data_IF_222198607595
#
_entry.id   IF_222198607595
#
_cell.length_a   1.000
_cell.length_b   1.000
_cell.length_c   1.000
_cell.angle_alpha   90.00
_cell.angle_beta   90.00
_cell.angle_gamma   90.00
#
_symmetry.space_group_name_H-M   'P 1'
#
loop_
_entity.id
_entity.type
_entity.pdbx_description
1 polymer ?
#
# COMPACT_ATOMS: atom_id res chain seq x y z
N UNK A 1 12.43 16.25 -16.18
CA UNK A 1 12.41 14.39 -16.29
C UNK A 1 11.21 13.82 -16.08
N UNK A 2 11.23 12.36 -16.37
CA UNK A 2 10.13 11.70 -16.68
C UNK A 2 9.85 10.65 -15.64
N UNK A 3 8.80 10.26 -15.02
CA UNK A 3 8.46 9.62 -13.98
C UNK A 3 7.44 8.57 -15.24
N UNK A 4 7.37 7.17 -14.76
CA UNK A 4 6.59 6.37 -15.32
C UNK A 4 5.50 5.75 -14.23
N UNK A 5 4.69 5.66 -13.48
CA UNK A 5 3.97 4.88 -12.46
C UNK A 5 3.17 3.56 -13.05
N UNK A 6 3.42 3.61 -14.55
CA UNK A 6 3.02 2.21 -14.92
C UNK A 6 4.03 1.19 -14.88
N UNK A 7 5.02 1.32 -15.31
CA UNK A 7 6.34 0.05 -14.89
C UNK A 7 6.42 0.11 -13.80
N UNK A 8 6.01 1.12 -12.35
CA UNK A 8 6.21 0.72 -11.17
C UNK A 8 5.18 0.11 -10.53
N UNK A 9 3.78 0.59 -11.27
CA UNK A 9 2.71 -0.21 -11.28
C UNK A 9 2.87 -1.97 -11.01
N UNK A 10 3.44 -2.05 -12.34
CA UNK A 10 4.05 -3.39 -12.64
C UNK A 10 4.87 -3.98 -12.02
N UNK A 11 6.10 -3.32 -11.24
CA UNK A 11 7.06 -3.91 -10.18
C UNK A 11 6.52 -4.18 -8.68
N UNK A 12 5.76 -3.43 -8.18
CA UNK A 12 5.01 -3.03 -7.14
C UNK A 12 3.89 -4.54 -7.44
N UNK A 13 2.92 -4.71 -8.30
CA UNK A 13 2.36 -5.26 -8.37
C UNK A 13 2.95 -7.13 -7.80
N UNK A 14 4.05 -7.49 -8.74
CA UNK A 14 4.85 -8.32 -8.55
C UNK A 14 5.28 -8.49 -7.36
N UNK A 15 5.85 -8.00 -6.59
CA UNK A 15 6.50 -7.46 -5.20
C UNK A 15 5.39 -7.97 -4.30
N UNK A 16 4.22 -7.13 -4.31
CA UNK A 16 2.78 -7.66 -3.35
C UNK A 16 2.11 -9.41 -3.38
N UNK A 17 2.42 -9.69 -5.04
CA UNK A 17 2.18 -11.16 -5.38
C UNK A 17 3.14 -11.81 -4.60
N UNK A 18 4.45 -11.69 -4.42
CA UNK A 18 5.42 -12.34 -4.27
C UNK A 18 5.39 -12.26 -2.35
N UNK A 19 4.98 -11.18 -1.46
CA UNK A 19 4.70 -11.01 -0.18
C UNK A 19 3.92 -12.25 0.15
N UNK A 20 2.66 -12.06 -0.72
CA UNK A 20 1.40 -12.91 -0.48
C UNK A 20 1.67 -14.38 -0.58
N UNK A 21 2.67 -14.97 -1.34
CA UNK A 21 2.91 -16.26 -1.70
C UNK A 21 3.77 -16.31 -0.61
N UNK A 22 5.08 -16.05 -0.53
CA UNK A 22 5.77 -15.88 0.39
C UNK A 22 5.49 -15.98 1.86
N UNK A 23 4.55 -15.57 2.22
CA UNK A 23 3.75 -15.36 3.83
C UNK A 23 4.14 -16.64 4.24
N UNK A 24 4.94 -16.81 5.13
CA UNK A 24 5.39 -17.77 5.92
C UNK A 24 4.11 -17.98 6.80
N UNK A 25 3.15 -19.08 7.04
CA UNK A 25 2.35 -19.65 8.15
C UNK A 25 3.21 -19.72 9.24
N UNK A 26 4.57 -19.92 9.82
CA UNK A 26 5.30 -19.69 11.29
C UNK A 26 6.24 -18.54 11.65
N UNK A 27 5.91 -17.50 10.20
CA UNK A 27 7.07 -16.39 10.39
C UNK A 27 6.26 -15.00 10.19
N UNK A 28 5.51 -13.94 10.81
CA UNK A 28 5.03 -12.52 10.41
C UNK A 28 6.24 -11.87 10.48
N UNK A 29 6.63 -11.09 9.57
CA UNK A 29 7.30 -9.95 9.78
C UNK A 29 6.67 -8.77 9.47
N UNK A 30 6.06 -8.47 10.84
CA UNK A 30 5.05 -7.41 11.10
C UNK A 30 4.89 -7.73 12.63
N UNK A 31 3.92 -6.37 12.59
CA UNK A 31 3.22 -6.83 14.54
C UNK A 31 2.24 -7.83 14.95
N UNK A 32 1.84 -8.18 15.86
CA UNK A 32 1.72 -9.55 16.31
C UNK A 32 2.28 -11.05 16.54
N UNK A 33 1.37 -12.11 16.84
CA UNK A 33 1.80 -12.94 16.58
C UNK A 33 1.91 -13.97 15.45
N UNK A 34 3.19 -14.73 15.03
CA UNK A 34 2.49 -15.80 13.87
C UNK A 34 1.63 -16.42 13.15
N UNK A 35 0.64 -17.19 14.68
CA UNK A 35 -0.19 -17.54 14.36
C UNK A 35 -1.80 -17.40 14.02
N UNK A 36 -1.47 -15.98 14.87
CA UNK A 36 -2.74 -15.20 14.38
C UNK A 36 -3.20 -14.61 12.81
N UNK A 37 -4.71 -14.73 13.14
CA UNK A 37 -5.12 -14.05 11.28
C UNK A 37 -4.71 -12.91 11.14
N UNK A 38 -4.52 -12.53 9.86
CA UNK A 38 -4.05 -11.11 9.39
C UNK A 38 -5.18 -9.67 9.62
N UNK A 39 -5.31 -9.09 10.40
CA UNK A 39 -6.52 -8.37 10.62
C UNK A 39 -6.31 -6.62 10.28
N UNK A 40 -4.87 -6.55 9.50
CA UNK A 40 -4.69 -5.53 8.93
C UNK A 40 -3.62 -5.41 7.69
N UNK A 41 -3.35 -5.04 6.90
CA UNK A 41 -2.54 -5.40 5.12
C UNK A 41 -2.31 -3.49 4.99
N UNK A 42 -0.68 -3.32 6.37
CA UNK A 42 -0.32 -2.11 5.40
C UNK A 42 0.66 -2.12 4.28
N UNK A 43 0.11 -1.35 2.97
CA UNK A 43 1.47 -0.69 2.02
C UNK A 43 1.74 0.85 2.34
N UNK A 44 3.26 0.67 3.26
CA UNK A 44 3.44 1.61 3.74
C UNK A 44 4.52 2.25 2.52
N UNK A 45 4.82 3.40 2.01
CA UNK A 45 5.73 4.08 0.87
C UNK A 45 6.57 5.28 1.47
N UNK A 46 7.85 5.40 1.38
CA UNK A 46 8.50 6.72 1.84
C UNK A 46 9.02 7.30 0.45
N UNK A 47 8.64 8.02 0.00
CA UNK A 47 9.45 8.62 -1.39
C UNK A 47 10.38 9.91 -1.45
N UNK A 48 10.27 10.42 -0.56
CA UNK A 48 11.00 11.60 -0.58
C UNK A 48 12.47 11.25 -0.66
N UNK A 49 12.55 10.46 0.78
CA UNK A 49 14.54 10.31 1.22
C UNK A 49 14.57 8.80 0.81
N UNK A 50 13.58 7.63 1.11
CA UNK A 50 13.53 6.29 0.76
C UNK A 50 13.69 5.93 -0.05
N UNK A 51 12.81 6.31 -0.77
CA UNK A 51 12.31 5.59 -2.37
C UNK A 51 12.05 4.36 -2.44
N UNK A 52 10.69 3.98 -1.04
CA UNK A 52 10.44 2.48 -1.53
C UNK A 52 8.42 2.51 -0.87
N UNK A 53 8.52 1.30 -1.31
CA UNK A 53 7.31 0.70 -0.52
C UNK A 53 7.72 -0.67 -0.04
N UNK A 54 6.98 -1.20 1.27
CA UNK A 54 6.87 -1.95 2.20
C UNK A 54 5.11 -2.54 1.99
N UNK A 55 5.43 -3.79 2.38
CA UNK A 55 4.04 -4.89 2.55
C UNK A 55 3.81 -5.70 4.61
N UNK A 56 3.33 -4.89 4.79
CA UNK A 56 3.35 -5.45 6.28
C UNK A 56 2.06 -5.93 6.52
N UNK A 57 1.93 -6.96 7.28
CA UNK A 57 1.01 -7.80 7.43
C UNK A 57 1.08 -7.64 9.00
N UNK A 58 -0.18 -7.44 10.00
CA UNK A 58 -0.69 -7.46 10.98
C UNK A 58 -1.43 -7.97 11.76
N UNK A 59 -1.28 -8.81 12.64
CA UNK A 59 -1.39 -9.78 12.93
C UNK A 59 -2.80 -9.69 14.56
N UNK A 60 -1.79 -8.33 15.23
CA UNK A 60 -2.78 -8.07 16.50
C UNK A 60 -3.87 -7.87 16.39
N UNK A 61 -4.73 -8.93 17.25
CA UNK A 61 -5.91 -8.63 17.03
C UNK A 61 -7.04 -7.18 17.10
N UNK A 62 -6.20 -6.89 17.94
CA UNK A 62 -6.93 -5.04 18.32
C UNK A 62 -6.60 -4.30 16.41
N UNK A 63 -5.55 -4.46 16.09
CA UNK A 63 -5.36 -3.96 14.81
C UNK A 63 -6.24 -3.33 14.06
N UNK A 64 -7.26 -3.68 13.72
CA UNK A 64 -8.77 -3.96 12.95
C UNK A 64 -8.93 -2.16 13.07
N UNK A 65 -10.64 -1.85 12.34
CA UNK A 65 -10.58 -0.49 11.78
C UNK A 65 -11.00 0.23 13.19
N UNK A 66 -11.13 -0.11 14.32
CA UNK A 66 -11.58 0.20 15.48
C UNK A 66 -10.34 1.26 16.41
N UNK A 67 -9.08 0.68 15.95
CA UNK A 67 -8.08 0.81 17.14
C UNK A 67 -7.24 2.17 16.41
N UNK A 68 -7.44 2.91 15.01
CA UNK A 68 -6.97 4.07 13.97
C UNK A 68 -5.41 3.32 13.60
N UNK A 69 -4.88 4.45 13.36
CA UNK A 69 -3.27 4.25 12.69
C UNK A 69 -1.98 4.77 13.65
N UNK A 70 -1.82 3.79 14.21
CA UNK A 70 -1.12 3.67 15.42
C UNK A 70 0.57 3.58 14.90
N UNK A 71 0.92 3.94 13.55
CA UNK A 71 2.51 3.93 12.93
C UNK A 71 2.70 2.61 12.47
N UNK A 72 2.64 1.76 13.82
CA UNK A 72 3.14 0.64 14.12
C UNK A 72 4.14 -0.06 12.61
N UNK A 73 3.52 -0.27 11.53
CA UNK A 73 4.37 -0.64 10.48
C UNK A 73 5.44 -0.04 10.52
N UNK A 74 5.90 1.15 10.86
CA UNK A 74 7.05 1.67 10.46
C UNK A 74 8.38 1.23 11.30
N UNK A 75 7.98 0.81 12.21
CA UNK A 75 8.76 -0.49 13.19
C UNK A 75 9.57 -1.95 12.44
N UNK A 76 8.42 -2.16 11.60
CA UNK A 76 9.01 -3.61 10.39
C UNK A 76 9.03 -3.00 9.24
N UNK A 77 10.07 -2.34 8.83
CA UNK A 77 10.82 -1.92 7.60
C UNK A 77 12.26 -2.53 7.46
N UNK A 78 12.06 -3.18 7.44
CA UNK A 78 13.55 -4.37 6.62
C UNK A 78 13.77 -4.66 5.46
N UNK A 79 15.20 -4.27 5.18
CA UNK A 79 15.07 -5.33 3.43
C UNK A 79 14.71 -6.00 3.03
N UNK A 80 14.57 -7.00 3.35
CA UNK A 80 13.92 -8.35 3.09
C UNK A 80 12.35 -8.04 3.11
N UNK A 81 11.10 -6.61 3.34
CA UNK A 81 10.37 -6.50 3.13
C UNK A 81 10.25 -5.26 2.56
N UNK A 82 11.29 -4.54 1.82
CA UNK A 82 11.24 -3.45 1.69
C UNK A 82 11.53 -3.89 -0.47
N UNK A 83 10.80 -3.19 -1.18
CA UNK A 83 11.06 -2.81 -2.62
C UNK A 83 11.78 -1.45 -2.61
N UNK A 84 12.74 -1.01 -3.44
CA UNK A 84 12.89 0.15 -3.46
C UNK A 84 12.40 0.54 -4.97
N UNK A 85 12.74 1.73 -5.18
CA UNK A 85 12.14 2.77 -6.29
C UNK A 85 12.39 3.70 -5.91
N UNK A 86 13.83 3.70 -6.57
CA UNK A 86 15.16 5.27 -6.75
C UNK A 86 14.29 6.36 -7.15
N UNK A 87 13.61 6.19 -8.58
CA UNK A 87 13.18 6.75 -9.44
C UNK A 87 12.02 8.16 -8.45
N UNK A 88 11.54 7.41 -7.88
CA UNK A 88 10.45 8.34 -6.69
C UNK A 88 11.02 9.14 -6.08
N UNK A 89 12.50 9.06 -5.67
CA UNK A 89 13.61 10.40 -5.04
C UNK A 89 13.77 10.97 -5.64
N UNK A 90 14.46 10.86 -7.13
CA UNK A 90 15.26 11.54 -8.40
C UNK A 90 13.78 12.30 -8.27
N UNK A 91 13.10 11.97 -8.22
CA UNK A 91 11.42 12.98 -8.61
C UNK A 91 10.94 13.62 -7.85
N UNK A 92 11.20 13.83 -6.41
CA UNK A 92 11.02 14.40 -5.45
C UNK A 92 12.13 15.35 -5.24
N UNK A 93 13.49 14.89 -5.35
CA UNK A 93 14.87 16.24 -5.58
C UNK A 93 14.90 16.97 -6.76
N UNK A 94 14.28 16.41 -7.59
CA UNK A 94 14.38 17.46 -8.77
C UNK A 94 13.21 18.42 -8.86
N UNK A 95 11.98 17.92 -8.02
CA UNK A 95 10.79 19.08 -7.80
C UNK A 95 11.12 20.37 -6.84
N UNK A 96 12.04 19.61 -5.44
CA UNK A 96 12.29 20.48 -4.36
C UNK A 96 13.13 21.57 -5.41
N UNK A 97 14.69 20.74 -6.23
CA UNK A 97 15.10 21.74 -6.71
C UNK A 97 14.68 22.74 -8.19
N UNK A 98 13.38 23.30 -7.92
CA UNK A 98 12.59 23.62 -8.61
C UNK A 98 12.61 23.24 -10.32
N UNK A 99 12.59 21.84 -10.51
CA UNK A 99 12.79 21.50 -11.77
C UNK A 99 11.14 20.34 -12.24
N UNK A 100 10.81 20.52 -13.30
CA UNK A 100 9.54 19.94 -13.68
C UNK A 100 9.83 18.01 -13.68
N UNK A 101 9.26 17.56 -13.29
CA UNK A 101 8.52 16.12 -13.39
C UNK A 101 7.55 15.86 -14.24
N UNK A 102 7.68 15.02 -15.39
CA UNK A 102 6.62 14.78 -16.08
C UNK A 102 6.00 13.49 -15.77
N UNK A 103 5.01 13.16 -14.62
CA UNK A 103 4.18 12.25 -14.62
C UNK A 103 3.54 11.38 -15.41
N UNK A 104 3.94 10.27 -15.72
CA UNK A 104 2.71 9.41 -16.31
C UNK A 104 2.17 8.85 -15.35
N UNK A 105 1.04 9.05 -14.77
CA UNK A 105 -0.08 8.29 -13.99
C UNK A 105 -0.26 6.88 -14.40
N UNK A 106 -0.58 6.22 -13.22
CA UNK A 106 -0.60 4.82 -13.82
C UNK A 106 -2.02 4.67 -14.42
N UNK A 107 -2.85 5.72 -14.72
CA UNK A 107 -4.42 5.54 -15.60
C UNK A 107 -3.35 5.85 -16.64
N UNK A 108 -2.43 6.47 -17.14
CA UNK A 108 -1.91 6.78 -18.17
C UNK A 108 -1.91 8.40 -18.76
N UNK A 109 -2.87 9.18 -17.94
CA UNK A 109 -2.46 10.48 -18.03
C UNK A 109 -1.10 11.08 -17.37
N UNK A 110 -0.81 11.90 -18.32
CA UNK A 110 0.13 12.89 -18.59
C UNK A 110 -0.22 14.15 -16.94
N UNK A 111 0.97 14.16 -15.76
CA UNK A 111 0.51 15.48 -15.31
C UNK A 111 2.38 15.73 -14.70
N UNK A 112 2.01 17.48 -15.37
CA UNK A 112 3.48 18.35 -14.87
C UNK A 112 3.65 18.77 -13.43
N UNK A 113 4.40 18.14 -12.98
CA UNK A 113 4.61 18.91 -11.49
C UNK A 113 5.82 19.63 -11.01
N UNK A 114 5.61 20.69 -10.67
CA UNK A 114 6.78 21.60 -10.51
C UNK A 114 6.01 22.25 -8.84
N UNK A 115 7.80 23.19 -8.41
CA UNK A 115 7.18 23.80 -7.10
C UNK A 115 6.88 22.90 -5.91
N UNK A 116 6.22 24.09 -5.14
CA UNK A 116 5.61 22.95 -3.32
C UNK A 116 4.52 22.58 -4.14
N UNK A 117 3.80 23.03 -4.60
CA UNK A 117 2.71 22.40 -5.16
C UNK A 117 2.80 20.84 -5.79
N UNK A 118 3.91 20.89 -6.34
CA UNK A 118 4.28 19.60 -7.17
C UNK A 118 5.00 18.33 -5.94
N UNK A 119 5.25 19.22 -4.98
CA UNK A 119 5.53 18.21 -4.01
C UNK A 119 4.26 17.60 -2.92
N UNK A 120 3.77 18.21 -2.84
CA UNK A 120 2.21 17.34 -2.00
C UNK A 120 1.77 16.94 -3.32
N UNK A 121 1.94 17.19 -4.23
CA UNK A 121 1.01 16.04 -5.47
C UNK A 121 2.12 14.76 -6.02
N UNK A 122 2.97 14.60 -5.39
CA UNK A 122 3.88 13.45 -6.04
C UNK A 122 3.67 12.29 -5.07
N UNK A 123 3.44 12.52 -4.03
CA UNK A 123 2.81 11.90 -3.14
C UNK A 123 1.36 11.27 -3.17
N UNK A 124 0.50 12.18 -3.57
CA UNK A 124 -0.06 11.30 -3.64
C UNK A 124 -0.74 10.53 -5.07
N UNK A 125 0.24 11.12 -6.46
CA UNK A 125 0.21 9.89 -7.31
C UNK A 125 0.79 8.50 -6.91
N UNK A 126 1.87 8.65 -6.05
CA UNK A 126 2.40 7.31 -5.31
C UNK A 126 1.03 6.60 -4.93
N UNK A 127 0.26 7.67 -3.69
CA UNK A 127 -0.57 6.89 -2.97
C UNK A 127 -1.95 6.44 -4.08
N UNK A 128 -2.38 7.04 -4.34
CA UNK A 128 -3.67 6.60 -5.81
C UNK A 128 -3.24 5.51 -6.70
N UNK A 129 -1.69 5.20 -6.80
CA UNK A 129 -1.42 4.21 -7.58
C UNK A 129 -1.73 3.07 -6.86
N UNK A 130 -1.11 3.24 -5.48
CA UNK A 130 -0.76 1.94 -4.45
C UNK A 130 -2.02 1.48 -4.11
N UNK A 131 -3.14 2.85 -3.65
CA UNK A 131 -4.84 2.32 -3.88
C UNK A 131 -5.51 1.67 -4.65
N UNK A 132 -5.76 1.77 -5.91
CA UNK A 132 -6.22 1.22 -7.43
C UNK A 132 -5.47 -0.13 -7.09
N UNK A 133 -3.74 -0.44 -7.31
CA UNK A 133 -3.63 -1.18 -7.25
C UNK A 133 -4.01 -2.49 -5.82
N UNK A 134 -3.73 -1.91 -4.52
CA UNK A 134 -4.61 -3.09 -3.67
C UNK A 134 -6.15 -3.42 -4.28
N UNK A 135 -6.78 -2.56 -4.16
CA UNK A 135 -8.05 -3.01 -5.03
C UNK A 135 -8.18 -3.60 -6.08
N UNK A 136 -7.37 -3.38 -6.83
CA UNK A 136 -7.64 -4.73 -8.01
C UNK A 136 -6.71 -6.00 -7.55
N UNK A 137 -6.13 -6.23 -6.46
CA UNK A 137 -5.58 -7.52 -5.52
C UNK A 137 -6.56 -7.76 -4.72
N UNK A 138 -7.54 -7.58 -4.77
CA UNK A 138 -8.24 -8.07 -3.77
C UNK A 138 -9.42 -8.48 -4.65
N UNK A 139 -9.97 -7.58 -5.56
CA UNK A 139 -10.80 -7.91 -6.78
C UNK A 139 -10.43 -9.02 -7.84
N UNK A 140 -9.39 -9.30 -7.61
CA UNK A 140 -9.07 -10.83 -8.62
C UNK A 140 -8.78 -11.91 -7.45
N UNK A 141 -8.91 -11.60 -5.73
CA UNK A 141 -8.35 -13.08 -5.09
C UNK A 141 -7.05 -13.02 -4.64
N UNK A 142 -6.20 -12.00 -5.46
CA UNK A 142 -4.88 -12.26 -4.56
C UNK A 142 -4.42 -12.19 -3.10
N UNK A 143 -5.42 -11.39 -2.33
CA UNK A 143 -5.33 -11.40 -0.80
C UNK A 143 -5.92 -11.90 -0.49
N UNK A 144 -6.98 -12.81 -0.95
CA UNK A 144 -7.81 -13.82 -0.12
C UNK A 144 -6.76 -15.23 -0.14
N UNK A 145 -5.87 -15.10 -0.83
CA UNK A 145 -5.07 -16.66 -0.24
C UNK A 145 -3.70 -16.40 0.83
N UNK A 146 -4.26 -15.07 1.82
CA UNK A 146 -3.87 -15.05 3.30
C UNK A 146 -4.62 -15.24 4.24
N UNK A 147 -3.72 -15.72 5.40
CA UNK A 147 -4.93 -16.08 6.66
C UNK A 147 -5.81 -14.63 7.24
N UNK A 148 -6.61 -14.16 6.29
CA UNK A 148 -7.21 -13.03 6.77
C UNK A 148 -8.50 -12.85 7.64
N UNK A 149 -8.08 -11.96 9.15
CA UNK A 149 -9.36 -11.93 10.20
C UNK A 149 -10.54 -11.37 9.01
N UNK A 150 -11.84 -12.25 9.70
CA UNK A 150 -13.30 -11.44 9.09
C UNK A 150 -13.18 -10.23 9.34
N UNK A 151 -12.87 -9.31 9.97
CA UNK A 151 -12.92 -8.18 10.06
C UNK A 151 -11.20 -7.15 9.21
N UNK A 152 -10.77 -8.35 8.36
CA UNK A 152 -9.50 -7.74 8.26
C UNK A 152 -9.60 -6.20 7.31
N UNK A 153 -8.64 -5.38 7.21
CA UNK A 153 -8.42 -3.74 6.06
C UNK A 153 -7.22 -3.92 5.90
N UNK A 154 -7.65 -2.88 4.98
CA UNK A 154 -6.37 -2.64 4.32
C UNK A 154 -6.15 -0.94 4.50
N UNK A 155 -4.83 -0.64 4.70
CA UNK A 155 -4.29 0.84 4.69
C UNK A 155 -3.04 1.15 3.79
N UNK A 156 -3.52 1.93 3.19
CA UNK A 156 -2.11 2.94 2.08
C UNK A 156 -1.58 3.56 2.97
N UNK A 157 -0.42 4.51 3.61
CA UNK A 157 0.27 5.19 4.17
C UNK A 157 1.49 5.56 3.31
N UNK A 158 1.56 6.91 3.87
CA UNK A 158 3.33 7.59 3.46
C UNK A 158 4.11 7.59 4.76
N UNK A 159 5.20 7.57 5.27
CA UNK A 159 5.89 7.88 6.46
C UNK A 159 5.84 8.63 6.79
N UNK A 160 5.73 10.29 6.19
CA UNK A 160 5.90 11.20 6.34
C UNK A 160 3.90 11.94 6.64
N UNK A 161 2.97 10.79 6.95
CA UNK A 161 1.84 11.13 6.84
C UNK A 161 1.12 12.60 5.47
N UNK A 162 1.77 12.20 4.40
CA UNK A 162 1.90 13.34 3.40
C UNK A 162 0.39 12.75 2.61
N UNK A 163 0.25 11.11 2.43
CA UNK A 163 -0.59 10.83 2.08
C UNK A 163 -1.41 9.66 2.76
N UNK A 164 -2.91 9.42 3.09
CA UNK A 164 -3.15 8.21 3.82
C UNK A 164 -4.64 8.09 2.91
N UNK A 165 -4.82 6.48 3.52
CA UNK A 165 -6.06 5.73 2.85
C UNK A 165 -6.32 4.84 3.73
N UNK A 166 -7.95 4.41 4.26
CA UNK A 166 -8.56 4.96 3.59
C UNK A 166 -8.81 6.35 4.59
N UNK A 167 -9.18 7.79 4.51
CA UNK A 167 -9.70 8.30 5.54
C UNK A 167 -10.10 8.68 6.22
N UNK A 168 -10.39 9.08 7.46
CA UNK A 168 -11.27 9.11 8.83
C UNK A 168 -12.01 9.54 8.08
N UNK A 169 -13.19 8.54 8.27
CA UNK A 169 -14.90 8.17 7.98
C UNK A 169 -15.06 7.82 6.13
N UNK A 170 -14.21 7.61 5.90
CA UNK A 170 -14.24 7.18 4.22
C UNK A 170 -14.35 5.56 4.61
N UNK A 171 -15.44 5.34 3.44
CA UNK A 171 -15.18 3.60 3.20
C UNK A 171 -14.49 3.09 2.71
N UNK A 172 -13.70 2.03 4.01
CA UNK A 172 -12.43 0.77 3.61
C UNK A 172 -13.19 0.03 3.41
N UNK A 173 -12.35 -0.97 2.79
CA UNK A 173 -12.36 -2.48 2.53
C UNK A 173 -13.18 -3.20 3.42
N UNK A 174 -13.81 -3.02 4.54
CA UNK A 174 -14.59 -3.34 5.82
C UNK A 174 -15.72 -2.87 5.94
N UNK A 175 -16.23 -2.09 5.06
CA UNK A 175 -17.89 -1.08 5.03
C UNK A 175 -18.94 -2.57 4.58
N UNK A 176 -19.97 -2.74 5.23
CA UNK A 176 -20.70 -3.54 5.20
C UNK A 176 -21.40 -4.16 3.95
N UNK A 177 -20.94 -3.51 2.83
CA UNK A 177 -21.87 -3.40 1.27
C UNK A 177 -20.74 -4.55 0.27
N UNK A 178 -18.98 -3.91 1.28
CA UNK A 178 -18.04 -4.57 0.14
C UNK A 178 -17.46 -5.78 1.00
N UNK A 179 -17.61 -6.04 1.85
CA UNK A 179 -17.82 -7.61 2.67
C UNK A 179 -18.29 -8.50 1.88
N UNK A 180 -19.84 -8.27 2.00
CA UNK A 180 -21.01 -8.96 0.96
C UNK A 180 -20.38 -9.41 -0.38
N UNK A 181 -19.49 -8.92 -1.09
CA UNK A 181 -19.43 -9.11 -2.22
C UNK A 181 -18.26 -10.67 -2.03
N UNK A 182 -17.52 -10.33 -0.91
CA UNK A 182 -16.23 -11.24 -0.94
C UNK A 182 -16.43 -12.28 -0.01
N UNK A 183 -17.48 -12.64 1.13
CA UNK A 183 -17.85 -13.24 1.48
C UNK A 183 -18.57 -14.44 0.31
N UNK A 184 -19.27 -13.70 -0.38
CA UNK A 184 -20.15 -14.93 -1.40
C UNK A 184 -19.04 -15.65 -2.43
N UNK A 185 -17.67 -15.13 -2.27
CA UNK A 185 -16.85 -15.67 -3.33
C UNK A 185 -15.78 -16.38 -2.33
N UNK A 186 -15.75 -16.28 -0.88
CA UNK A 186 -15.37 -17.39 -0.38
C UNK A 186 -15.89 -18.72 0.40
N UNK A 187 -17.46 -18.49 0.04
CA UNK A 187 -18.09 -20.04 -0.10
C UNK A 187 -18.29 -20.70 -1.42
N UNK A 188 -17.05 -21.17 -1.96
CA UNK A 188 -17.23 -22.42 -2.73
C UNK A 188 -17.54 -23.28 -1.84
N UNK A 189 -18.43 -23.80 -1.55
CA UNK A 189 -18.83 -25.41 -1.13
C UNK A 189 -17.53 -26.23 -1.77
N UNK A 190 -16.62 -27.13 -0.56
CA UNK A 190 -16.30 -28.09 -0.19
C UNK A 190 -16.88 -29.03 0.12
#
# INVERSE_FOLDING_TARGET
>A
MKLNLQSDRKKIRRYIMKRVRDYPYYTNLGPGDDEDSIARITIGFYAEQGGYVTVVFDTRPEAGPHLGFDGEWTLWIYDDTMLELPKWVDACEAICNGKTVNVVRHDGKIEKLDGDKGSDRIDACFGEMLVDLMLELCDDGTLAQLPLSANAYMVVEEFNESFFWPQPGEKSWGDRKTQQKIVRLGRIDR
#
